data_IF_055592253151
#
_entry.id   IF_055592253151
#
_cell.length_a   1.000
_cell.length_b   1.000
_cell.length_c   1.000
_cell.angle_alpha   90.00
_cell.angle_beta   90.00
_cell.angle_gamma   90.00
#
_symmetry.space_group_name_H-M   'P 1'
#
loop_
_entity.id
_entity.type
_entity.pdbx_description
1 polymer ?
#
# COMPACT_ATOMS: atom_id res chain seq x y z
N UNK A 1 1.67 -13.61 2.61
CA UNK A 1 2.81 -13.01 2.87
C UNK A 1 3.07 -11.99 1.12
N UNK A 2 2.93 -10.55 1.31
CA UNK A 2 3.34 -10.19 -0.18
C UNK A 2 5.13 -10.02 -0.29
N UNK A 3 5.62 -9.99 -1.70
CA UNK A 3 6.58 -9.90 -1.41
C UNK A 3 6.78 -8.67 -2.44
N UNK A 4 7.10 -7.47 -2.08
CA UNK A 4 7.08 -6.12 -3.05
C UNK A 4 9.26 -6.04 -3.03
N UNK A 5 9.32 -5.81 -4.00
CA UNK A 5 10.60 -5.59 -4.42
C UNK A 5 10.85 -4.06 -4.80
N UNK A 6 11.74 -3.16 -3.81
CA UNK A 6 12.68 -1.86 -4.43
C UNK A 6 13.16 -2.19 -5.10
N UNK A 7 13.62 -1.47 -6.22
CA UNK A 7 14.87 -1.21 -7.52
C UNK A 7 15.12 0.06 -7.31
N UNK A 8 16.70 -0.23 -6.92
CA UNK A 8 17.09 1.33 -6.51
C UNK A 8 17.92 2.10 -8.20
N UNK A 9 17.13 2.74 -8.37
CA UNK A 9 17.54 3.34 -9.79
C UNK A 9 19.02 3.82 -10.23
N UNK A 10 20.23 4.24 -9.11
CA UNK A 10 21.39 4.68 -8.76
C UNK A 10 22.20 4.08 -7.55
N UNK A 11 22.60 2.86 -7.23
CA UNK A 11 23.07 2.45 -6.41
C UNK A 11 23.49 1.14 -6.27
N UNK A 12 24.53 0.25 -6.20
CA UNK A 12 24.71 -1.04 -6.09
C UNK A 12 24.53 -0.96 -4.80
N UNK A 13 23.42 -2.27 -4.31
CA UNK A 13 23.33 -2.51 -2.87
C UNK A 13 25.49 -3.40 -2.79
N UNK A 14 25.74 -2.61 -1.02
CA UNK A 14 27.20 -3.08 -0.97
C UNK A 14 27.19 -4.61 -1.09
N UNK A 15 26.05 -5.84 -1.27
CA UNK A 15 25.87 -7.24 -1.17
C UNK A 15 25.20 -7.81 -2.33
N UNK A 16 25.62 -7.45 -3.53
CA UNK A 16 25.39 -8.25 -4.68
C UNK A 16 23.90 -8.48 -5.16
N UNK A 17 23.21 -8.35 -4.69
CA UNK A 17 21.81 -8.18 -4.91
C UNK A 17 21.38 -7.03 -5.65
N UNK A 18 19.72 -6.80 -6.49
CA UNK A 18 19.92 -5.95 -7.06
C UNK A 18 18.56 -5.39 -6.32
N UNK A 19 17.88 -6.12 -5.94
CA UNK A 19 16.30 -5.92 -5.09
C UNK A 19 16.64 -6.13 -3.44
N UNK A 20 15.84 -5.18 -2.95
CA UNK A 20 15.63 -4.92 -1.75
C UNK A 20 13.96 -5.43 -1.01
N UNK A 21 14.25 -7.03 -0.53
CA UNK A 21 12.62 -7.02 0.00
C UNK A 21 12.89 -7.08 1.42
N UNK A 22 11.14 -6.42 1.44
CA UNK A 22 10.92 -5.67 2.51
C UNK A 22 9.20 -6.84 2.82
N UNK A 23 9.31 -6.55 4.61
CA UNK A 23 8.19 -7.56 4.79
C UNK A 23 7.46 -6.50 5.23
N UNK A 24 5.94 -6.82 4.67
CA UNK A 24 4.88 -5.51 4.54
C UNK A 24 3.62 -6.21 5.93
N UNK A 25 2.82 -5.12 6.49
CA UNK A 25 2.06 -5.56 7.08
C UNK A 25 1.08 -4.39 6.29
N UNK A 26 0.03 -5.42 6.00
CA UNK A 26 -0.89 -4.56 4.96
C UNK A 26 -2.17 -4.15 6.49
N UNK A 27 -2.85 -3.52 6.09
CA UNK A 27 -4.04 -2.60 7.02
C UNK A 27 -5.02 -2.34 5.69
N UNK A 28 -6.67 -3.42 5.71
CA UNK A 28 -7.16 -2.61 5.18
C UNK A 28 -7.56 -1.67 6.15
N UNK A 29 -8.24 -0.66 5.63
CA UNK A 29 -7.86 0.38 6.44
C UNK A 29 -9.11 0.45 7.39
N UNK A 30 -8.89 0.38 8.50
CA UNK A 30 -9.76 0.03 9.87
C UNK A 30 -9.72 1.68 10.34
N UNK A 31 -10.85 2.80 9.95
CA UNK A 31 -10.48 4.30 9.97
C UNK A 31 -10.65 4.59 11.24
N UNK A 32 -11.15 4.09 12.77
CA UNK A 32 -11.00 3.66 13.88
C UNK A 32 -9.38 3.58 14.15
N UNK A 33 -8.63 2.72 14.17
CA UNK A 33 -7.25 2.42 14.87
C UNK A 33 -6.18 3.02 13.90
N UNK A 34 -6.24 4.86 14.33
CA UNK A 34 -4.98 5.11 14.21
C UNK A 34 -3.37 4.46 15.05
N UNK A 35 -3.86 3.25 15.67
CA UNK A 35 -2.93 2.63 16.68
C UNK A 35 -1.56 2.67 16.33
N UNK A 36 -1.18 2.38 14.57
CA UNK A 36 -0.01 1.91 14.36
C UNK A 36 0.74 2.95 13.13
N UNK A 37 -0.32 4.12 12.76
CA UNK A 37 0.82 4.84 12.15
C UNK A 37 0.73 5.95 12.78
N UNK A 38 1.97 6.42 13.82
CA UNK A 38 2.27 7.52 13.79
C UNK A 38 1.68 8.65 13.47
N UNK A 39 1.66 9.90 14.17
CA UNK A 39 0.82 11.20 13.99
C UNK A 39 1.31 11.91 12.94
N UNK A 40 1.65 11.30 11.69
CA UNK A 40 3.04 12.08 11.01
C UNK A 40 2.09 12.74 9.74
N UNK A 41 0.80 12.36 9.44
CA UNK A 41 -0.27 12.65 8.24
C UNK A 41 -0.96 13.26 9.01
N UNK A 42 -1.31 14.68 7.91
CA UNK A 42 -3.11 15.16 8.52
C UNK A 42 -4.16 14.67 7.59
N UNK A 43 -5.42 14.88 7.84
CA UNK A 43 -6.77 14.53 7.37
C UNK A 43 -6.31 14.81 5.55
N UNK A 44 -5.78 16.35 5.41
CA UNK A 44 -5.40 17.09 4.06
C UNK A 44 -4.42 16.32 2.96
N UNK A 45 -3.16 15.38 3.80
CA UNK A 45 -2.89 14.68 3.17
C UNK A 45 -3.07 13.23 2.53
N UNK A 46 -4.16 12.63 3.12
CA UNK A 46 -5.23 11.70 3.15
C UNK A 46 -6.11 12.33 1.65
N UNK A 47 -6.51 13.21 1.92
CA UNK A 47 -7.35 13.98 0.51
C UNK A 47 -6.35 14.07 -0.25
N UNK A 48 -5.23 14.50 -0.40
CA UNK A 48 -4.66 14.70 -1.47
C UNK A 48 -3.97 13.44 -2.15
N UNK A 49 -3.83 12.60 -1.75
CA UNK A 49 -3.27 10.87 -1.76
C UNK A 49 -4.30 10.09 -2.41
N UNK A 50 -5.53 10.29 -1.70
CA UNK A 50 -6.44 9.64 -1.86
C UNK A 50 -7.24 9.72 -3.74
N UNK A 51 -7.58 11.50 -3.75
CA UNK A 51 -7.31 12.14 -5.07
C UNK A 51 -6.46 11.63 -6.35
N UNK A 52 -5.41 11.20 -5.96
CA UNK A 52 -4.53 10.17 -7.01
C UNK A 52 -5.03 8.88 -7.75
N UNK A 53 -5.75 8.13 -7.24
CA UNK A 53 -6.49 7.50 -7.98
C UNK A 53 -8.09 7.89 -8.38
N UNK A 54 -7.98 7.30 -10.06
CA UNK A 54 -9.40 7.86 -10.23
C UNK A 54 -10.81 7.13 -9.85
N UNK A 55 -10.46 6.04 -9.48
CA UNK A 55 -11.12 4.97 -8.43
C UNK A 55 -12.12 5.82 -7.11
N UNK A 56 -11.27 6.90 -6.16
CA UNK A 56 -11.43 7.64 -5.52
C UNK A 56 -12.43 9.15 -5.77
N UNK A 57 -12.75 9.40 -7.59
CA UNK A 57 -13.58 10.73 -7.73
C UNK A 57 -14.71 10.86 -7.02
N UNK A 58 -15.74 9.72 -7.21
CA UNK A 58 -17.10 9.06 -6.92
C UNK A 58 -16.90 9.20 -5.37
N UNK A 59 -16.13 9.14 -4.40
CA UNK A 59 -15.96 9.16 -2.93
C UNK A 59 -15.74 10.01 -2.00
N UNK A 60 -14.96 11.42 -3.46
CA UNK A 60 -14.28 12.39 -2.97
C UNK A 60 -15.64 13.68 -2.21
N UNK A 61 -16.62 13.75 -2.60
CA UNK A 61 -17.57 14.83 -2.80
C UNK A 61 -18.80 14.14 -1.62
N UNK A 62 -18.58 12.52 -0.98
CA UNK A 62 -18.77 12.38 0.13
C UNK A 62 -18.02 12.59 1.32
N UNK A 63 -16.68 11.96 1.04
CA UNK A 63 -15.68 11.90 2.39
C UNK A 63 -15.19 13.09 2.43
N UNK A 64 -15.43 14.72 1.81
CA UNK A 64 -15.40 16.07 2.23
C UNK A 64 -16.66 16.78 3.17
N UNK A 65 -17.91 15.67 2.75
CA UNK A 65 -18.97 16.45 3.45
C UNK A 65 -19.35 16.01 4.46
N UNK A 66 -18.99 14.59 5.10
CA UNK A 66 -19.47 14.16 6.50
C UNK A 66 -18.11 13.36 6.97
N UNK A 67 -17.04 13.10 6.15
CA UNK A 67 -16.30 11.75 6.67
C UNK A 67 -16.32 10.62 6.12
N UNK A 68 -17.17 10.09 5.35
CA UNK A 68 -17.99 9.00 4.69
C UNK A 68 -16.65 8.08 4.70
N UNK A 69 -15.57 8.12 5.26
CA UNK A 69 -14.53 7.03 5.43
C UNK A 69 -15.09 5.37 5.45
N UNK A 70 -16.30 5.34 5.82
CA UNK A 70 -16.90 4.15 6.18
C UNK A 70 -17.61 3.45 4.99
N UNK A 71 -17.81 4.13 3.69
CA UNK A 71 -18.33 3.58 2.55
C UNK A 71 -16.65 2.67 1.64
N UNK A 72 -15.77 2.91 2.40
CA UNK A 72 -14.62 2.14 1.95
C UNK A 72 -14.32 0.53 2.52
N UNK A 73 -15.56 0.55 3.09
CA UNK A 73 -15.99 -1.37 4.01
C UNK A 73 -17.60 -1.64 3.31
N UNK A 74 -18.66 -0.12 3.07
CA UNK A 74 -19.69 -0.64 3.02
C UNK A 74 -19.40 -1.67 1.38
N UNK A 75 -18.64 -2.18 1.00
CA UNK A 75 -18.81 -3.18 -0.09
C UNK A 75 -20.46 -4.14 -0.17
N UNK A 76 -21.50 -3.59 -0.67
CA UNK A 76 -22.60 -4.19 -1.33
C UNK A 76 -21.34 -4.27 -2.78
N UNK A 77 -21.20 -5.78 -3.38
CA UNK A 77 -19.46 -6.09 -4.09
C UNK A 77 -20.23 -5.21 -5.61
N UNK A 78 -21.46 -5.04 -5.33
CA UNK A 78 -22.05 -4.34 -6.99
C UNK A 78 -21.38 -3.05 -7.15
N UNK A 79 -21.15 -2.20 -5.82
CA UNK A 79 -20.44 -0.87 -5.93
C UNK A 79 -19.19 0.03 -6.23
N UNK A 80 -18.67 -0.63 -5.79
CA UNK A 80 -16.83 -0.51 -6.14
C UNK A 80 -16.06 -1.50 -6.57
N UNK A 81 -15.63 -1.76 -7.37
CA UNK A 81 -15.04 -2.42 -7.92
C UNK A 81 -13.60 -2.30 -7.74
N UNK A 82 -12.91 -1.59 -5.89
CA UNK A 82 -11.39 -1.30 -5.77
C UNK A 82 -11.63 -1.20 -4.15
N UNK A 83 -10.80 -1.71 -4.06
CA UNK A 83 -10.65 -1.79 -2.17
C UNK A 83 -9.22 -0.80 -1.68
N UNK A 84 -9.34 0.08 -1.22
CA UNK A 84 -8.33 1.15 -0.49
C UNK A 84 -7.73 0.20 0.80
N UNK A 85 -6.60 0.80 0.84
CA UNK A 85 -5.65 -0.19 1.93
C UNK A 85 -4.67 0.67 2.25
N UNK A 86 -4.04 1.19 3.70
CA UNK A 86 -2.91 1.41 3.99
C UNK A 86 -2.00 0.46 4.08
N UNK A 87 -0.28 0.53 3.52
CA UNK A 87 0.73 -1.05 3.53
C UNK A 87 1.97 0.14 4.20
N UNK A 88 2.05 -0.61 5.66
CA UNK A 88 3.23 -0.45 6.30
C UNK A 88 4.04 -1.77 5.76
N UNK A 89 5.64 -0.80 5.80
CA UNK A 89 6.86 -1.10 5.38
C UNK A 89 7.43 -2.01 7.08
N UNK A 90 7.54 -2.83 7.51
CA UNK A 90 8.22 -3.39 9.04
C UNK A 90 9.88 -3.41 9.28
N UNK A 91 10.03 -3.80 8.27
CA UNK A 91 11.25 -4.24 8.26
C UNK A 91 12.08 -5.12 7.17
N UNK A 92 13.79 -4.87 7.02
CA UNK A 92 14.16 -5.11 5.49
C UNK A 92 14.82 -6.75 5.86
N UNK A 93 14.54 -7.39 4.97
CA UNK A 93 14.86 -8.81 4.76
C UNK A 93 16.29 -9.64 4.67
N UNK A 94 16.89 -8.75 3.55
CA UNK A 94 17.71 -9.51 2.89
C UNK A 94 18.99 -7.99 3.01
N UNK A 95 18.64 -6.95 3.79
CA UNK A 95 19.69 -5.52 3.30
C UNK A 95 19.74 -5.26 5.29
N UNK A 96 20.82 -4.41 5.25
CA UNK A 96 20.98 -3.89 6.41
C UNK A 96 20.24 -2.29 6.55
N UNK A 97 20.63 -2.21 8.22
CA UNK A 97 19.81 -0.26 7.59
C UNK A 97 20.39 0.49 7.29
N UNK A 98 22.11 0.30 6.40
CA UNK A 98 22.76 1.01 5.88
C UNK A 98 23.05 0.75 4.36
N UNK A 99 21.36 0.23 4.02
CA UNK A 99 21.41 0.10 2.68
C UNK A 99 20.39 1.46 1.62
N UNK A 100 20.86 2.63 2.69
CA UNK A 100 20.56 4.32 2.08
C UNK A 100 18.90 4.19 1.68
N UNK A 101 17.62 3.26 2.38
CA UNK A 101 16.83 3.15 2.11
C UNK A 101 15.86 3.72 3.31
N UNK A 102 14.73 4.44 3.59
CA UNK A 102 13.62 4.58 4.58
C UNK A 102 12.69 4.02 4.24
N UNK A 103 12.31 3.61 5.20
CA UNK A 103 10.65 2.76 5.74
C UNK A 103 10.08 3.08 6.43
N UNK A 104 9.85 4.30 6.87
CA UNK A 104 9.31 5.50 7.88
C UNK A 104 8.14 5.58 7.36
N UNK A 105 7.92 5.79 6.50
CA UNK A 105 6.88 6.12 6.22
C UNK A 105 5.57 4.87 5.70
N UNK A 106 4.79 5.19 4.95
CA UNK A 106 3.14 3.75 4.13
C UNK A 106 2.84 4.13 2.23
N UNK A 107 2.30 3.23 2.31
CA UNK A 107 1.54 3.52 1.16
C UNK A 107 0.30 3.72 1.22
N UNK A 108 0.06 4.85 0.48
CA UNK A 108 -1.66 4.29 0.44
C UNK A 108 -1.85 3.72 -1.25
N UNK A 109 -2.76 2.53 -1.00
CA UNK A 109 -3.34 1.86 -2.21
C UNK A 109 -4.82 1.66 -2.48
N UNK A 110 -4.51 1.11 -3.48
CA UNK A 110 -5.76 0.71 -4.83
C UNK A 110 -5.74 -0.40 -5.24
N UNK A 111 -6.16 -1.72 -4.55
CA UNK A 111 -6.66 -2.76 -5.27
C UNK A 111 -7.38 -2.83 -6.29
N UNK A 112 -7.71 -3.66 -7.45
CA UNK A 112 -8.77 -3.58 -8.24
C UNK A 112 -9.17 -4.61 -8.21
N UNK A 113 -10.51 -5.07 -7.60
CA UNK A 113 -11.20 -6.30 -7.56
C UNK A 113 -11.56 -6.96 -9.15
N UNK A 114 -11.33 -6.21 -9.92
CA UNK A 114 -11.55 -6.67 -11.66
C UNK A 114 -10.47 -7.38 -12.46
N UNK A 115 -9.15 -6.67 -12.03
CA UNK A 115 -8.03 -7.17 -12.40
C UNK A 115 -6.86 -8.04 -11.39
N UNK A 116 -6.97 -7.70 -10.49
CA UNK A 116 -6.05 -7.97 -9.52
C UNK A 116 -4.96 -6.71 -9.41
N UNK A 117 -5.29 -6.03 -10.08
CA UNK A 117 -3.89 -4.16 -10.24
C UNK A 117 -4.23 -4.15 -8.44
N UNK A 118 -2.23 -3.65 -8.36
CA UNK A 118 -2.33 -2.79 -6.91
C UNK A 118 -1.65 -1.62 -7.71
N UNK A 119 -2.00 -0.38 -7.35
CA UNK A 119 -1.73 1.34 -7.26
C UNK A 119 -1.72 1.70 -5.99
N UNK A 120 -0.41 1.85 -6.01
CA UNK A 120 0.07 3.37 -4.84
C UNK A 120 0.77 4.15 -4.53
N UNK A 121 0.65 4.68 -3.45
CA UNK A 121 1.46 6.20 -3.56
C UNK A 121 1.90 5.87 -2.41
N UNK A 122 3.59 6.24 -2.25
CA UNK A 122 4.41 6.25 -0.95
C UNK A 122 4.00 7.61 -0.41
N UNK A 123 3.83 7.74 1.14
CA UNK A 123 3.84 9.60 1.46
C UNK A 123 5.38 8.99 2.69
N UNK A 124 5.69 9.70 2.75
CA UNK A 124 6.67 10.12 4.29
C UNK A 124 6.82 11.76 3.57
N UNK A 125 6.86 13.07 5.17
CA UNK A 125 7.24 13.62 4.88
C UNK A 125 8.44 14.66 3.80
N UNK A 126 9.32 13.37 4.69
CA UNK A 126 11.09 13.69 3.88
C UNK A 126 11.64 13.07 2.82
N UNK A 127 10.29 12.64 2.30
CA UNK A 127 10.84 11.93 0.99
C UNK A 127 10.42 12.38 0.03
N UNK A 128 10.61 12.19 -1.87
CA UNK A 128 9.93 12.95 -2.50
C UNK A 128 8.68 12.30 -2.99
N UNK A 129 7.26 13.04 -2.72
CA UNK A 129 6.28 13.34 -2.88
C UNK A 129 5.61 11.92 -3.84
N UNK A 130 4.58 11.35 -3.90
CA UNK A 130 3.94 10.69 -4.55
C UNK A 130 4.77 9.30 -5.41
N UNK A 131 5.67 8.96 -4.76
CA UNK A 131 6.30 7.76 -5.30
C UNK A 131 5.53 6.64 -5.81
N UNK A 132 5.27 6.00 -6.67
CA UNK A 132 4.81 5.26 -7.01
C UNK A 132 4.52 4.22 -7.41
N UNK A 133 3.75 3.27 -6.90
CA UNK A 133 4.15 1.68 -6.48
C UNK A 133 2.84 0.90 -7.48
N UNK A 134 2.87 0.17 -8.34
CA UNK A 134 2.43 -0.50 -9.55
C UNK A 134 2.33 -2.05 -9.23
N UNK A 135 1.66 -2.73 -9.15
CA UNK A 135 1.66 -4.38 -9.43
C UNK A 135 0.78 -4.82 -10.08
N UNK A 136 0.84 -5.81 -10.82
CA UNK A 136 -0.36 -6.86 -11.65
C UNK A 136 -0.03 -7.76 -11.13
N UNK A 137 -0.90 -9.00 -11.75
CA UNK A 137 -0.78 -10.62 -10.84
C UNK A 137 0.18 -10.57 -12.31
N UNK A 138 1.01 -11.58 -11.48
CA UNK A 138 1.70 -12.52 -12.94
C UNK A 138 1.35 -13.81 -12.59
N UNK A 139 0.86 -14.14 -13.71
CA UNK A 139 0.00 -15.52 -14.35
C UNK A 139 1.31 -16.94 -14.62
N UNK A 140 2.33 -16.29 -14.37
CA UNK A 140 3.62 -17.63 -14.46
C UNK A 140 3.57 -18.64 -13.53
N UNK A 141 2.95 -19.59 -14.54
CA UNK A 141 1.96 -21.05 -13.58
C UNK A 141 2.50 -21.57 -12.77
N UNK A 142 4.11 -21.44 -12.56
CA UNK A 142 4.61 -22.21 -11.37
C UNK A 142 5.61 -21.45 -10.35
N UNK A 143 5.23 -19.62 -10.19
CA UNK A 143 6.28 -19.12 -9.37
C UNK A 143 4.58 -18.69 -8.28
N UNK A 144 3.40 -18.68 -8.52
CA UNK A 144 2.88 -17.90 -7.46
C UNK A 144 2.61 -19.17 -6.29
N UNK A 145 2.51 -18.94 -4.99
CA UNK A 145 2.54 -19.98 -3.61
C UNK A 145 1.14 -19.82 -3.30
N UNK A 146 0.43 -20.72 -3.62
CA UNK A 146 -0.89 -21.34 -2.70
C UNK A 146 -0.53 -21.73 -1.16
N UNK A 147 -0.83 -20.63 -0.14
CA UNK A 147 -0.89 -21.66 0.68
C UNK A 147 -1.88 -22.69 1.09
N UNK A 148 -1.99 -22.98 2.22
CA UNK A 148 -3.20 -24.10 2.84
C UNK A 148 -4.45 -22.74 3.31
N UNK A 149 -5.56 -22.98 3.81
CA UNK A 149 -6.79 -21.80 4.31
C UNK A 149 -6.21 -22.38 6.06
N UNK A 150 -6.33 -21.04 6.62
CA UNK A 150 -5.91 -21.24 8.38
C UNK A 150 -7.22 -20.70 8.96
N UNK A 151 -7.56 -21.24 10.22
CA UNK A 151 -8.64 -20.39 10.83
C UNK A 151 -8.30 -20.11 11.82
N UNK A 152 -8.43 -18.74 12.57
CA UNK A 152 -7.99 -18.44 14.02
C UNK A 152 -9.15 -19.82 15.04
N UNK A 153 -8.33 -20.13 16.31
CA UNK A 153 -8.93 -21.15 17.31
C UNK A 153 -8.93 -19.94 18.29
#
# INVERSE_FOLDING_TARGET
MFRVYRKMKHGKLMYGSKDVILKMVIYVVQWRHSMFLERTHLPEDDIRHWSKFPSFAPLLSQVEADGAWHLFYQQDDACFPCMFQRWKEQYFVNVGIDCGLTIVGFYYVCFSCSDGSINGFYYDPNSSPFQKLELKCSNEKHLGFTFSSYQLQ
#
